data_IF_436615370854
#
_entry.id   IF_436615370854
#
_cell.length_a   1.000
_cell.length_b   1.000
_cell.length_c   1.000
_cell.angle_alpha   90.00
_cell.angle_beta   90.00
_cell.angle_gamma   90.00
#
_symmetry.space_group_name_H-M   'P 1'
#
loop_
_entity.id
_entity.type
_entity.pdbx_description
1 polymer ?
#
# COMPACT_ATOMS: atom_id res chain seq x y z
N UNK A 1 16.18 36.94 -9.97
CA UNK A 1 14.42 36.47 -10.05
C UNK A 1 14.14 35.18 -10.78
N UNK A 2 14.37 33.53 -10.01
CA UNK A 2 14.04 32.92 -10.52
C UNK A 2 13.03 31.93 -10.57
N UNK A 3 11.50 32.56 -11.12
CA UNK A 3 10.71 31.80 -10.52
C UNK A 3 10.47 30.27 -11.15
N UNK A 4 10.39 29.45 -9.27
CA UNK A 4 10.26 28.01 -8.89
C UNK A 4 8.92 27.85 -9.98
N UNK A 5 8.50 28.03 -11.20
CA UNK A 5 7.89 27.21 -11.87
C UNK A 5 7.34 25.82 -11.27
N UNK A 6 6.79 25.19 -10.44
CA UNK A 6 6.11 23.98 -10.14
C UNK A 6 5.46 23.68 -11.05
N UNK A 7 5.62 23.36 -12.11
CA UNK A 7 4.82 22.36 -12.96
C UNK A 7 3.81 21.66 -12.37
N UNK A 8 2.49 22.15 -12.71
CA UNK A 8 1.44 21.05 -11.58
C UNK A 8 0.84 20.82 -12.37
N UNK A 9 1.49 19.08 -13.03
CA UNK A 9 0.73 18.47 -14.02
C UNK A 9 -0.36 18.10 -13.28
N UNK A 10 -1.54 18.65 -13.32
CA UNK A 10 -2.62 18.08 -13.26
C UNK A 10 -3.02 16.90 -13.97
N UNK A 11 -2.18 15.66 -13.76
CA UNK A 11 -2.74 14.20 -13.94
C UNK A 11 -4.31 14.12 -13.64
N UNK A 12 -5.91 14.03 -14.30
CA UNK A 12 -6.68 13.92 -13.67
C UNK A 12 -6.92 12.34 -13.26
N UNK A 13 -5.97 11.56 -12.73
CA UNK A 13 -5.55 10.40 -12.00
C UNK A 13 -5.40 10.45 -10.97
N UNK A 14 -6.07 9.70 -10.36
CA UNK A 14 -6.80 9.54 -8.48
C UNK A 14 -5.16 8.92 -7.88
N UNK A 15 -4.24 8.30 -8.37
CA UNK A 15 -3.53 7.74 -7.94
C UNK A 15 -2.25 8.01 -9.27
N UNK A 16 -1.17 8.73 -8.87
CA UNK A 16 -0.08 8.85 -9.73
C UNK A 16 1.48 9.22 -9.29
N UNK A 17 2.50 8.50 -9.91
CA UNK A 17 3.36 7.82 -9.70
C UNK A 17 4.69 8.53 -10.95
N UNK A 18 5.48 9.40 -10.57
CA UNK A 18 6.51 9.63 -11.57
C UNK A 18 8.07 9.70 -11.23
N UNK A 19 8.82 9.64 -12.51
CA UNK A 19 9.96 9.72 -12.07
C UNK A 19 10.39 8.60 -10.50
N UNK A 20 9.91 7.45 -10.20
CA UNK A 20 10.24 6.94 -8.65
C UNK A 20 11.68 6.19 -9.37
N UNK A 21 12.56 6.95 -8.37
CA UNK A 21 13.68 6.31 -7.84
C UNK A 21 13.72 5.44 -6.23
N UNK A 22 13.75 4.09 -6.08
CA UNK A 22 14.65 3.65 -4.95
C UNK A 22 15.27 2.67 -4.40
N UNK A 23 16.01 2.80 -3.42
CA UNK A 23 17.18 2.18 -3.15
C UNK A 23 17.12 1.22 -1.72
N UNK A 24 18.08 0.31 -2.12
CA UNK A 24 18.04 -0.61 -0.54
C UNK A 24 19.26 -0.82 -0.27
N UNK A 25 19.35 0.28 0.74
CA UNK A 25 21.19 1.14 0.89
C UNK A 25 21.51 1.48 -0.22
N UNK A 26 23.03 0.88 -1.05
CA UNK A 26 22.73 1.52 -1.80
C UNK A 26 22.97 1.12 -3.35
N UNK A 27 21.90 -0.11 -2.93
CA UNK A 27 21.52 -0.98 -4.10
C UNK A 27 20.01 -0.14 -4.82
N UNK A 28 20.61 0.32 -6.32
CA UNK A 28 19.18 1.03 -6.67
C UNK A 28 18.42 -0.05 -7.50
N UNK A 29 17.25 -0.14 -7.17
CA UNK A 29 16.53 -1.22 -7.64
C UNK A 29 15.11 -0.78 -8.29
N UNK A 30 14.51 0.47 -8.34
CA UNK A 30 13.49 1.31 -8.59
C UNK A 30 14.17 2.24 -9.64
N UNK A 31 14.07 2.12 -10.86
CA UNK A 31 14.87 3.04 -12.01
C UNK A 31 13.96 3.85 -12.92
N UNK A 32 13.61 5.00 -11.84
CA UNK A 32 12.95 5.88 -12.99
C UNK A 32 11.45 5.72 -12.89
N UNK A 33 10.25 4.94 -12.68
CA UNK A 33 9.43 4.22 -13.12
C UNK A 33 8.09 5.56 -12.78
N UNK A 34 7.42 5.37 -13.49
CA UNK A 34 6.39 6.09 -13.75
C UNK A 34 4.49 5.35 -14.26
N UNK A 35 4.03 5.65 -13.23
CA UNK A 35 2.58 5.39 -13.79
C UNK A 35 1.60 6.07 -12.87
N UNK A 36 -0.07 5.69 -13.58
CA UNK A 36 -0.97 6.70 -13.37
C UNK A 36 -2.16 6.07 -12.95
N UNK A 37 -3.13 5.61 -12.27
CA UNK A 37 -4.31 5.30 -12.05
C UNK A 37 -5.65 5.81 -11.99
N UNK A 38 -6.60 5.67 -12.42
CA UNK A 38 -7.75 6.37 -12.35
C UNK A 38 -8.52 5.88 -10.98
N UNK A 39 -9.52 6.62 -10.75
CA UNK A 39 -10.80 6.04 -9.74
C UNK A 39 -10.97 4.90 -10.45
N UNK A 40 -11.23 3.76 -9.13
CA UNK A 40 -12.29 2.58 -9.78
C UNK A 40 -10.97 1.79 -11.24
N UNK A 41 -10.04 1.93 -10.98
CA UNK A 41 -8.73 1.40 -12.27
C UNK A 41 -8.23 0.03 -11.50
N UNK A 42 -8.13 -0.44 -12.17
CA UNK A 42 -7.18 -2.31 -11.85
C UNK A 42 -6.46 -2.25 -12.73
N UNK A 43 -4.83 -1.39 -12.16
CA UNK A 43 -3.49 -1.60 -12.85
C UNK A 43 -2.72 -2.75 -12.14
N UNK A 44 -2.50 -3.72 -13.33
CA UNK A 44 -1.38 -4.95 -13.61
C UNK A 44 -0.13 -4.67 -13.76
N UNK A 45 0.90 -5.03 -12.94
CA UNK A 45 2.08 -4.72 -12.62
C UNK A 45 2.89 -5.98 -12.94
N UNK A 46 3.01 -6.21 -14.06
CA UNK A 46 3.73 -6.94 -14.95
C UNK A 46 5.12 -6.97 -15.11
N UNK A 47 6.29 -8.06 -15.07
CA UNK A 47 7.60 -8.73 -14.78
C UNK A 47 8.30 -9.53 -14.73
N UNK A 48 9.17 -9.77 -14.69
CA UNK A 48 9.86 -11.13 -14.30
C UNK A 48 10.35 -11.13 -12.65
N UNK A 49 10.76 -11.93 -12.21
CA UNK A 49 10.83 -12.11 -10.83
C UNK A 49 12.50 -11.20 -10.54
N UNK A 50 12.39 -10.11 -9.58
CA UNK A 50 13.48 -9.43 -9.63
C UNK A 50 13.68 -7.96 -10.11
N UNK A 51 11.95 -7.88 -10.56
CA UNK A 51 12.42 -6.65 -11.65
C UNK A 51 11.60 -5.49 -10.76
N UNK A 52 11.53 -5.65 -9.28
CA UNK A 52 11.30 -4.54 -8.46
C UNK A 52 9.91 -4.32 -8.55
N UNK A 53 9.02 -5.31 -8.69
CA UNK A 53 7.97 -4.68 -8.86
C UNK A 53 6.90 -4.61 -6.85
N UNK A 54 8.10 -5.93 -6.55
CA UNK A 54 7.21 -5.56 -4.77
C UNK A 54 8.04 -4.85 -4.05
N UNK A 55 9.02 -3.95 -4.64
CA UNK A 55 9.79 -2.51 -4.20
C UNK A 55 9.36 -1.64 -4.44
N UNK A 56 8.70 -1.58 -5.79
CA UNK A 56 7.65 -0.77 -6.49
C UNK A 56 6.99 -0.32 -5.15
N UNK A 57 5.67 -1.26 -4.91
CA UNK A 57 4.55 -1.22 -3.69
C UNK A 57 4.82 -0.83 -2.40
N UNK A 58 6.31 -1.54 -2.02
CA UNK A 58 6.94 -1.44 -0.79
C UNK A 58 7.31 0.45 -0.84
N UNK A 59 7.97 1.25 -1.74
CA UNK A 59 8.05 2.40 -2.10
C UNK A 59 6.43 3.29 -2.00
N UNK A 60 5.71 3.19 -2.85
CA UNK A 60 4.36 3.43 -2.46
C UNK A 60 3.98 3.47 -1.22
N UNK A 61 3.98 2.47 -0.43
CA UNK A 61 3.28 2.63 0.76
C UNK A 61 4.01 2.99 1.67
N UNK A 62 5.33 3.82 1.22
CA UNK A 62 6.11 4.39 2.51
C UNK A 62 6.95 3.75 2.83
N UNK A 63 7.03 2.12 2.92
CA UNK A 63 7.80 1.76 3.78
C UNK A 63 9.14 2.34 4.35
N UNK A 64 10.13 1.68 5.12
CA UNK A 64 10.82 2.11 5.37
C UNK A 64 12.35 1.76 4.56
N UNK A 65 11.89 0.66 3.96
CA UNK A 65 12.89 -0.31 2.54
C UNK A 65 11.69 -0.50 1.57
N UNK A 66 12.20 -0.27 0.48
CA UNK A 66 13.20 0.52 0.36
C UNK A 66 12.71 2.08 0.18
N UNK A 67 14.09 2.98 0.46
CA UNK A 67 13.94 4.52 0.51
C UNK A 67 13.88 4.68 -1.34
N UNK A 68 12.64 6.11 -0.92
CA UNK A 68 12.80 6.83 -1.83
C UNK A 68 13.94 7.60 -2.21
N UNK A 69 14.32 7.99 -3.20
CA UNK A 69 15.21 9.11 -2.93
C UNK A 69 14.89 10.18 -3.77
N UNK A 70 14.03 10.01 -4.98
CA UNK A 70 13.72 11.02 -6.19
C UNK A 70 12.19 10.59 -6.79
N UNK A 71 11.56 10.95 -7.13
CA UNK A 71 10.31 11.48 -7.99
C UNK A 71 9.18 11.87 -7.28
N UNK A 72 7.91 11.60 -7.55
CA UNK A 72 7.20 12.21 -7.17
C UNK A 72 5.92 11.23 -6.67
N UNK A 73 4.85 10.74 -6.06
CA UNK A 73 3.62 10.11 -5.54
C UNK A 73 2.69 10.73 -4.87
N UNK A 74 1.49 11.08 -5.48
CA UNK A 74 0.11 11.65 -5.49
C UNK A 74 -1.10 10.40 -5.14
N UNK A 75 -1.86 10.88 -4.67
CA UNK A 75 -3.33 10.35 -4.01
C UNK A 75 -3.76 11.66 -4.15
N UNK A 76 -5.14 11.28 -5.10
CA UNK A 76 -5.58 12.16 -4.63
C UNK A 76 -5.40 13.78 -4.34
N UNK A 77 -4.56 14.38 -5.23
CA UNK A 77 -4.29 15.53 -5.40
C UNK A 77 -3.49 15.57 -3.77
N UNK A 78 -3.19 14.73 -2.67
CA UNK A 78 -2.01 14.91 -2.15
C UNK A 78 -0.96 13.98 -2.39
N UNK A 79 0.14 14.74 -1.53
CA UNK A 79 1.52 14.29 -2.37
C UNK A 79 2.04 13.04 -0.99
N UNK A 80 2.10 12.07 -1.16
CA UNK A 80 2.70 10.78 -0.52
C UNK A 80 4.72 11.41 0.10
N UNK A 81 5.35 12.44 -1.05
CA UNK A 81 6.89 12.42 -1.16
C UNK A 81 7.30 12.14 0.37
N UNK A 82 7.15 12.93 1.44
CA UNK A 82 7.51 13.12 3.09
C UNK A 82 6.62 12.74 3.97
N UNK A 83 5.69 11.47 3.31
CA UNK A 83 5.03 10.89 4.65
C UNK A 83 5.85 10.05 4.83
N UNK A 84 5.41 9.30 6.42
CA UNK A 84 5.56 8.12 6.86
C UNK A 84 4.73 7.21 6.43
N UNK A 85 4.96 5.78 6.36
CA UNK A 85 4.48 4.71 6.13
C UNK A 85 3.32 4.65 6.97
N UNK A 86 2.94 4.60 8.32
CA UNK A 86 1.15 5.16 8.87
C UNK A 86 0.47 7.05 8.27
N UNK A 87 1.60 7.44 7.58
CA UNK A 87 0.54 8.79 7.38
C UNK A 87 0.18 8.53 6.23
N UNK A 88 0.80 7.65 5.36
CA UNK A 88 0.38 6.98 3.84
C UNK A 88 -1.03 6.20 3.90
N UNK A 89 -1.03 5.18 4.68
CA UNK A 89 -2.07 4.56 5.17
C UNK A 89 -3.59 5.04 5.64
N UNK A 90 -3.27 6.34 6.39
CA UNK A 90 -4.21 6.90 6.54
C UNK A 90 -4.60 7.98 5.76
N UNK A 91 -4.00 8.10 4.63
CA UNK A 91 -4.33 9.10 3.53
C UNK A 91 -5.17 8.13 2.34
N UNK A 92 -5.08 6.70 2.57
CA UNK A 92 -5.83 5.34 2.08
C UNK A 92 -4.97 4.68 1.23
N UNK A 93 -3.69 4.75 1.50
CA UNK A 93 -2.85 3.83 0.63
C UNK A 93 -2.61 2.51 1.52
N UNK A 94 -3.03 1.50 1.10
CA UNK A 94 -3.31 -0.05 1.56
C UNK A 94 -2.02 -1.32 1.14
N UNK A 95 -1.57 -1.79 1.48
CA UNK A 95 -0.26 -2.72 1.27
C UNK A 95 -0.42 -4.05 1.55
N UNK A 96 -1.01 -4.86 0.41
CA UNK A 96 -1.28 -6.56 1.20
C UNK A 96 0.02 -6.90 0.98
N UNK A 97 0.83 -7.44 2.27
CA UNK A 97 2.38 -8.12 1.73
C UNK A 97 2.47 -9.17 1.44
N UNK A 98 2.77 -10.49 0.86
CA UNK A 98 3.08 -11.62 0.23
C UNK A 98 3.29 -12.44 1.31
N UNK A 99 3.51 -12.06 2.80
CA UNK A 99 3.71 -12.72 3.61
C UNK A 99 2.97 -12.90 4.42
N UNK A 100 1.73 -13.61 5.18
CA UNK A 100 0.78 -13.24 5.65
C UNK A 100 0.39 -12.42 6.88
N UNK A 101 1.62 -12.16 7.31
CA UNK A 101 1.75 -11.11 8.63
C UNK A 101 0.32 -10.99 9.98
N UNK A 102 0.25 -12.99 10.36
CA UNK A 102 -0.62 -12.57 11.47
C UNK A 102 -0.04 -12.88 12.35
N UNK A 103 -0.48 -12.10 12.99
CA UNK A 103 0.35 -11.50 14.73
C UNK A 103 -0.30 -13.31 15.51
N UNK A 104 1.48 -13.69 16.11
CA UNK A 104 0.88 -15.20 16.86
C UNK A 104 0.43 -14.39 17.70
N UNK A 105 -0.25 -15.58 18.82
CA UNK A 105 -0.73 -15.45 20.30
C UNK A 105 -2.50 -14.29 19.96
N UNK A 106 -2.73 -13.43 18.79
CA UNK A 106 -3.67 -13.41 18.68
C UNK A 106 -5.22 -13.96 17.84
N UNK A 107 -6.56 -13.70 18.19
CA UNK A 107 -7.33 -14.41 17.51
C UNK A 107 -7.37 -13.84 16.10
N UNK A 108 -7.99 -14.27 15.07
CA UNK A 108 -8.93 -13.64 13.85
C UNK A 108 -9.14 -12.41 13.86
N UNK A 109 -10.33 -12.56 14.80
CA UNK A 109 -10.86 -11.44 14.88
C UNK A 109 -10.00 -10.03 15.56
N UNK A 110 -9.02 -10.26 16.58
CA UNK A 110 -8.20 -9.36 16.94
C UNK A 110 -6.83 -8.80 16.09
N UNK A 111 -6.88 -9.37 14.96
CA UNK A 111 -6.21 -9.93 13.78
C UNK A 111 -6.65 -8.32 12.90
N UNK A 112 -8.19 -8.87 12.75
CA UNK A 112 -8.78 -8.20 11.81
C UNK A 112 -8.71 -6.61 12.46
N UNK A 113 -9.23 -6.61 13.50
CA UNK A 113 -9.47 -5.39 14.55
C UNK A 113 -8.12 -4.81 14.45
N UNK A 114 -7.09 -5.15 14.89
CA UNK A 114 -5.63 -4.60 14.87
C UNK A 114 -5.75 -3.74 13.46
N UNK A 115 -5.66 -4.25 12.03
CA UNK A 115 -5.55 -3.75 10.68
C UNK A 115 -6.49 -2.55 10.65
N UNK A 116 -7.29 -2.19 11.36
CA UNK A 116 -8.19 -1.42 11.39
C UNK A 116 -7.81 -0.04 11.73
N UNK A 117 -6.80 0.75 10.87
CA UNK A 117 -5.97 2.14 11.02
C UNK A 117 -7.18 3.19 11.11
N UNK A 118 -8.24 3.49 10.24
CA UNK A 118 -8.96 4.21 10.43
C UNK A 118 -11.00 3.99 10.63
N UNK A 119 -11.88 4.61 10.91
CA UNK A 119 -12.89 3.96 10.84
C UNK A 119 -13.50 3.49 9.67
N UNK A 120 -14.55 1.87 9.29
CA UNK A 120 -14.13 1.51 8.16
C UNK A 120 -15.63 2.32 7.77
N UNK A 121 -15.16 2.37 6.67
CA UNK A 121 -16.33 3.65 5.75
C UNK A 121 -17.40 1.86 4.55
N UNK A 122 -18.21 1.71 5.11
CA UNK A 122 -19.07 0.35 4.76
C UNK A 122 -18.54 -0.57 4.45
N UNK A 123 -17.55 -1.07 5.66
CA UNK A 123 -16.87 -2.24 6.08
C UNK A 123 -16.51 -2.34 7.36
N UNK A 124 -17.24 -2.80 7.54
CA UNK A 124 -18.12 -3.80 8.81
C UNK A 124 -17.55 -4.96 9.37
N UNK A 125 -16.86 -5.18 10.52
CA UNK A 125 -16.02 -6.71 10.74
C UNK A 125 -17.14 -8.00 10.37
N UNK A 126 -18.48 -7.43 10.87
CA UNK A 126 -19.76 -8.36 10.19
C UNK A 126 -19.81 -8.68 8.89
N UNK A 127 -19.90 -7.54 8.04
CA UNK A 127 -19.95 -7.42 6.59
C UNK A 127 -18.52 -8.22 6.03
N UNK A 128 -17.33 -8.30 6.99
CA UNK A 128 -16.33 -9.26 6.25
C UNK A 128 -16.57 -11.03 6.53
N UNK A 129 -17.38 -10.68 7.67
CA UNK A 129 -17.74 -12.24 7.82
C UNK A 129 -18.90 -12.76 7.17
N UNK A 130 -19.78 -11.73 6.54
CA UNK A 130 -20.73 -11.78 5.55
C UNK A 130 -20.46 -12.56 4.43
N UNK A 131 -19.17 -12.23 4.16
CA UNK A 131 -18.47 -12.37 2.78
C UNK A 131 -17.51 -13.41 2.69
N UNK A 132 -16.79 -13.86 3.96
CA UNK A 132 -16.01 -14.99 4.67
C UNK A 132 -16.78 -15.91 5.85
N UNK A 133 -18.09 -16.41 5.39
CA UNK A 133 -18.39 -16.86 6.54
C UNK A 133 -17.67 -17.93 7.55
N UNK A 134 -16.07 -18.50 6.68
CA UNK A 134 -15.34 -19.55 7.72
C UNK A 134 -14.69 -18.82 8.57
N UNK A 135 -14.58 -17.41 8.23
CA UNK A 135 -13.59 -16.59 9.10
C UNK A 135 -14.42 -16.34 10.16
N UNK A 136 -15.84 -15.77 9.75
CA UNK A 136 -16.43 -15.50 11.22
C UNK A 136 -16.78 -16.67 11.89
N UNK A 137 -17.08 -18.19 11.59
CA UNK A 137 -17.09 -19.46 12.41
C UNK A 137 -15.46 -19.48 13.43
N UNK A 138 -14.54 -19.04 12.68
CA UNK A 138 -13.43 -19.30 13.29
C UNK A 138 -12.82 -17.74 14.43
N UNK A 139 -13.34 -17.24 13.97
CA UNK A 139 -13.33 -15.50 15.05
C UNK A 139 -12.82 -15.48 15.57
N UNK A 140 -12.50 -16.78 16.81
CA UNK A 140 -11.84 -16.71 18.35
C UNK A 140 -10.83 -17.36 18.40
N UNK A 141 -10.68 -18.29 17.29
CA UNK A 141 -9.27 -19.30 17.13
C UNK A 141 -8.16 -18.77 16.72
N UNK A 142 -6.93 -18.79 17.06
CA UNK A 142 -5.48 -18.12 16.82
C UNK A 142 -5.65 -18.00 15.74
N UNK A 143 -5.19 -16.56 15.02
CA UNK A 143 -5.02 -16.56 13.52
C UNK A 143 -3.79 -17.43 12.96
N UNK A 144 -2.90 -17.75 13.35
CA UNK A 144 -1.88 -18.26 13.16
C UNK A 144 -2.21 -19.36 12.67
N UNK A 145 -3.24 -20.57 13.22
CA UNK A 145 -3.78 -21.59 12.85
C UNK A 145 -4.53 -21.98 11.68
N UNK A 146 -4.95 -20.78 11.56
CA UNK A 146 -5.82 -20.96 9.82
C UNK A 146 -4.59 -21.47 8.50
N UNK A 147 -5.19 -22.56 8.31
CA UNK A 147 -4.23 -22.82 6.67
C UNK A 147 -4.59 -21.33 5.67
N UNK A 148 -3.29 -21.66 4.26
CA UNK A 148 -3.66 -20.34 3.63
C UNK A 148 -5.14 -20.80 2.63
N UNK A 149 -5.89 -19.85 2.68
CA UNK A 149 -6.98 -20.40 1.93
C UNK A 149 -8.62 -19.01 2.06
#
# INVERSE_FOLDING_TARGET
MTGNLATKMASNSYFSMHDMHAYYGESYIVQGVSLDVNEGEILALLGRNGAGKTSTLRAIARLDDPQLRQGEIWLDGQSLHNMSSHQAAVSGVSLVPEDRRIIQGLTVEENIQLAQIVEPVGWSIERLYDLFPRLGERRKQEGVTLSGG
#
